data_IF_208321992364
#
_entry.id   IF_208321992364
#
_cell.length_a   1.000
_cell.length_b   1.000
_cell.length_c   1.000
_cell.angle_alpha   90.00
_cell.angle_beta   90.00
_cell.angle_gamma   90.00
#
_symmetry.space_group_name_H-M   'P 1'
#
loop_
_entity.id
_entity.type
_entity.pdbx_description
1 polymer ?
#
# COMPACT_ATOMS: atom_id res chain seq x y z
N UNK A 1 -24.53 13.75 -3.87
CA UNK A 1 -22.81 13.77 -3.47
C UNK A 1 -22.22 12.98 -4.57
N UNK A 2 -21.45 13.26 -5.51
CA UNK A 2 -20.74 12.58 -6.58
C UNK A 2 -18.95 13.20 -6.22
N UNK A 3 -18.75 12.94 -5.34
CA UNK A 3 -17.41 12.82 -4.92
C UNK A 3 -16.85 12.58 -6.40
N UNK A 4 -15.73 13.73 -7.17
CA UNK A 4 -15.07 13.47 -8.44
C UNK A 4 -14.08 12.21 -7.99
N UNK A 5 -13.70 11.36 -8.81
CA UNK A 5 -12.75 10.25 -8.88
C UNK A 5 -11.55 11.49 -9.49
N UNK A 6 -11.24 12.02 -8.31
CA UNK A 6 -9.58 12.65 -9.41
C UNK A 6 -8.84 11.47 -9.66
N UNK A 7 -9.08 11.13 -11.30
CA UNK A 7 -8.20 10.14 -11.68
C UNK A 7 -6.43 10.92 -11.67
N UNK A 8 -5.76 10.64 -10.24
CA UNK A 8 -4.04 11.08 -9.92
C UNK A 8 -3.53 10.20 -10.49
N UNK A 9 -2.48 10.53 -11.34
CA UNK A 9 -1.16 9.89 -11.94
C UNK A 9 -1.57 8.23 -10.53
N UNK A 10 -1.65 7.20 -10.31
CA UNK A 10 -1.61 6.01 -9.67
C UNK A 10 -0.01 6.14 -9.28
N UNK A 11 -0.30 6.58 -8.36
CA UNK A 11 1.18 6.89 -7.20
C UNK A 11 1.27 5.86 -6.54
N UNK A 12 2.84 5.26 -6.49
CA UNK A 12 3.20 4.24 -5.81
C UNK A 12 3.15 4.47 -4.13
N UNK A 13 2.60 3.66 -3.10
CA UNK A 13 2.07 4.59 -2.26
C UNK A 13 3.52 4.25 -1.27
N UNK A 14 5.15 4.81 -1.53
CA UNK A 14 6.14 5.03 -1.05
C UNK A 14 6.16 5.53 0.41
N UNK A 15 5.50 6.55 0.64
CA UNK A 15 4.78 7.22 1.66
C UNK A 15 4.29 6.41 2.91
N UNK A 16 3.15 5.76 2.43
CA UNK A 16 2.78 4.97 3.43
C UNK A 16 3.44 3.82 3.40
N UNK A 17 4.18 3.12 2.41
CA UNK A 17 5.11 1.76 3.17
C UNK A 17 6.10 2.23 4.06
N UNK A 18 6.97 3.74 3.72
CA UNK A 18 8.11 3.82 4.38
C UNK A 18 7.20 4.13 6.04
N UNK A 19 5.99 4.41 6.08
CA UNK A 19 5.33 5.22 7.46
C UNK A 19 5.23 4.07 8.31
N UNK A 20 4.63 2.49 7.65
CA UNK A 20 4.01 1.55 7.70
C UNK A 20 5.44 0.48 8.47
N UNK A 21 6.54 0.75 7.61
CA UNK A 21 7.82 0.02 8.13
C UNK A 21 8.28 0.52 9.08
N UNK A 22 8.00 2.24 9.45
CA UNK A 22 8.62 2.56 10.93
C UNK A 22 7.75 2.06 11.79
N UNK A 23 6.38 1.99 11.81
CA UNK A 23 5.92 1.40 12.82
C UNK A 23 5.63 0.07 12.70
N UNK A 24 5.17 -0.93 11.80
CA UNK A 24 5.60 -2.17 11.95
C UNK A 24 6.98 -3.12 11.94
N UNK A 25 7.86 -3.07 12.71
CA UNK A 25 9.10 -4.01 12.83
C UNK A 25 8.78 -5.64 12.01
N UNK A 26 7.37 -6.01 13.16
CA UNK A 26 7.35 -7.32 12.63
C UNK A 26 6.08 -7.24 11.00
N UNK A 27 6.76 -8.18 9.74
CA UNK A 27 5.77 -8.21 8.77
C UNK A 27 4.72 -9.49 9.32
N UNK A 28 3.72 -9.60 9.58
CA UNK A 28 2.76 -10.39 9.88
C UNK A 28 1.34 -10.55 8.59
N UNK A 29 1.15 -11.64 9.00
CA UNK A 29 -0.11 -11.39 7.43
C UNK A 29 -1.21 -10.59 7.90
N UNK A 30 -1.65 -10.76 9.04
CA UNK A 30 -2.31 -9.53 9.91
C UNK A 30 -1.77 -7.89 9.05
N UNK A 31 -0.55 -7.61 9.83
CA UNK A 31 -0.25 -6.36 9.04
C UNK A 31 -0.19 -6.00 7.84
N UNK A 32 0.02 -7.11 7.24
CA UNK A 32 -0.15 -7.21 5.77
C UNK A 32 -1.82 -6.22 4.79
N UNK A 33 -2.80 -7.35 5.80
CA UNK A 33 -4.06 -7.30 5.31
C UNK A 33 -4.77 -5.68 6.09
N UNK A 34 -4.07 -5.18 7.01
CA UNK A 34 -4.03 -3.82 7.32
C UNK A 34 -3.56 -3.06 5.99
N UNK A 35 -2.61 -3.00 6.02
CA UNK A 35 -1.81 -1.92 4.87
C UNK A 35 -2.60 -2.09 3.53
N UNK A 36 -2.75 -3.14 2.89
CA UNK A 36 -3.73 -2.96 1.54
C UNK A 36 -4.93 -2.77 2.32
N UNK A 37 -5.63 -3.26 3.32
CA UNK A 37 -7.17 -2.13 3.68
C UNK A 37 -6.67 -1.13 3.16
N UNK A 38 -5.37 0.07 4.47
CA UNK A 38 -5.34 1.33 4.73
C UNK A 38 -5.29 1.85 2.99
N UNK A 39 -4.21 1.25 2.28
CA UNK A 39 -4.00 1.52 0.97
C UNK A 39 -5.20 1.95 0.00
N UNK A 40 -6.34 0.97 0.24
CA UNK A 40 -7.30 0.66 -0.61
C UNK A 40 -8.46 2.00 -0.30
N UNK A 41 -8.29 2.12 1.08
CA UNK A 41 -9.20 3.49 1.59
C UNK A 41 -8.49 4.89 1.31
N UNK A 42 -7.15 4.87 0.91
CA UNK A 42 -6.39 6.05 0.71
C UNK A 42 -6.86 6.32 -0.90
N UNK A 43 -7.32 5.29 -2.23
CA UNK A 43 -7.87 5.22 -3.14
C UNK A 43 -6.62 4.60 -4.05
N UNK A 44 -5.43 4.13 -3.27
CA UNK A 44 -4.39 2.77 -4.12
C UNK A 44 -5.35 1.82 -4.64
N UNK A 45 -6.48 1.51 -4.68
CA UNK A 45 -7.58 0.65 -5.59
C UNK A 45 -6.72 -0.19 -6.42
N UNK A 46 -5.97 0.77 -6.97
CA UNK A 46 -4.97 0.19 -8.62
C UNK A 46 -4.08 0.01 -8.44
N UNK A 47 -3.03 -0.25 -6.92
CA UNK A 47 -1.93 -1.35 -6.82
C UNK A 47 -2.53 -2.26 -5.93
N UNK A 48 -3.35 -1.71 -4.59
CA UNK A 48 -4.29 -3.55 -4.06
C UNK A 48 -5.05 -3.92 -4.35
N UNK A 49 -5.67 -3.98 -5.92
CA UNK A 49 -7.01 -4.48 -6.38
C UNK A 49 -6.25 -5.55 -7.95
N UNK A 50 -4.52 -5.15 -7.67
CA UNK A 50 -3.60 -5.54 -8.78
C UNK A 50 -2.95 -6.83 -7.98
N UNK A 51 -2.65 -7.94 -8.85
CA UNK A 51 -1.57 -8.60 -8.56
C UNK A 51 -0.11 -8.22 -8.20
N UNK A 52 0.21 -7.37 -9.59
CA UNK A 52 1.73 -7.02 -9.48
C UNK A 52 1.55 -5.87 -8.73
N UNK A 53 0.64 -5.03 -8.44
CA UNK A 53 0.55 -3.86 -7.18
C UNK A 53 0.87 -4.29 -6.00
N UNK A 54 0.38 -5.45 -5.76
CA UNK A 54 0.28 -6.24 -4.14
C UNK A 54 1.57 -7.09 -4.28
N UNK A 55 1.86 -7.88 -5.80
CA UNK A 55 3.74 -8.17 -5.82
C UNK A 55 4.88 -7.10 -5.36
N UNK A 56 4.89 -5.45 -6.22
CA UNK A 56 5.91 -5.06 -5.87
C UNK A 56 5.64 -3.57 -4.34
N UNK A 57 4.16 -4.05 -4.09
CA UNK A 57 3.77 -3.44 -2.67
C UNK A 57 4.87 -4.29 -1.42
N UNK A 58 4.96 -5.58 -1.41
CA UNK A 58 5.48 -6.85 -1.09
C UNK A 58 7.35 -6.81 -0.96
N UNK A 59 7.40 -7.10 -2.16
CA UNK A 59 8.90 -6.49 -2.33
C UNK A 59 9.67 -5.22 -1.99
N UNK A 60 8.79 -4.12 -1.91
CA UNK A 60 9.03 -2.72 -1.00
C UNK A 60 9.17 -3.17 -0.17
N UNK A 61 8.65 -3.41 0.86
CA UNK A 61 8.50 -4.26 2.15
C UNK A 61 9.89 -5.22 2.51
N UNK A 62 10.01 -6.32 1.63
CA UNK A 62 11.01 -6.90 1.85
C UNK A 62 12.23 -6.32 1.81
N UNK A 63 12.39 -5.49 0.95
CA UNK A 63 13.86 -5.15 0.11
C UNK A 63 14.02 -3.73 0.98
N UNK A 64 12.87 -3.43 2.02
CA UNK A 64 13.50 -1.93 2.94
C UNK A 64 13.38 -2.06 4.38
N UNK A 65 13.34 -3.30 5.00
CA UNK A 65 13.43 -4.07 5.91
C UNK A 65 14.52 -3.93 6.65
N UNK A 66 15.71 -3.52 5.93
CA UNK A 66 16.94 -3.85 6.47
C UNK A 66 17.34 -3.50 7.80
#
# INVERSE_FOLDING_TARGET
MALKKIKGKVRFPKRELNTWLKKNSEWNEASWEALITDLTDQGFNDWTSNQEGKDSIGLYIETNRK
#
